data_IF_492733717184
#
_entry.id   IF_492733717184
#
_cell.length_a   1.000
_cell.length_b   1.000
_cell.length_c   1.000
_cell.angle_alpha   90.00
_cell.angle_beta   90.00
_cell.angle_gamma   90.00
#
_symmetry.space_group_name_H-M   'P 1'
#
loop_
_entity.id
_entity.type
_entity.pdbx_description
1 polymer ?
#
# COMPACT_ATOMS: atom_id res chain seq x y z
N UNK A 1 26.42 9.27 -0.35
CA UNK A 1 26.06 9.70 1.26
C UNK A 1 26.75 10.94 2.09
N UNK A 2 26.47 11.67 2.76
CA UNK A 2 26.97 12.56 3.79
C UNK A 2 28.22 11.74 4.72
N UNK A 3 28.85 12.09 5.57
CA UNK A 3 29.78 11.70 6.40
C UNK A 3 28.66 10.98 7.94
N UNK A 4 27.62 11.82 8.41
CA UNK A 4 26.89 11.16 9.18
C UNK A 4 25.70 9.98 8.75
N UNK A 5 25.41 10.03 7.69
CA UNK A 5 24.47 9.11 7.00
C UNK A 5 25.57 7.60 7.26
N UNK A 6 26.95 7.72 6.55
CA UNK A 6 27.60 6.85 6.48
C UNK A 6 27.93 6.27 7.99
N UNK A 7 28.31 7.34 8.81
CA UNK A 7 29.04 6.74 9.90
C UNK A 7 27.12 6.12 10.60
N UNK A 8 25.82 6.21 10.14
CA UNK A 8 25.17 5.54 10.75
C UNK A 8 25.07 3.92 10.24
N UNK A 9 24.81 4.16 9.20
CA UNK A 9 24.83 2.92 7.96
C UNK A 9 26.41 1.69 8.44
N UNK A 10 27.47 2.04 8.84
CA UNK A 10 28.38 1.69 9.06
C UNK A 10 28.42 1.19 10.54
N UNK A 11 28.06 1.86 11.52
CA UNK A 11 27.58 1.37 12.64
C UNK A 11 26.92 0.17 12.54
N UNK A 12 25.45 0.44 12.14
CA UNK A 12 24.51 -0.70 11.82
C UNK A 12 24.84 -1.77 11.27
N UNK A 13 25.42 -1.90 10.14
CA UNK A 13 26.36 -2.89 9.52
C UNK A 13 27.66 -3.67 10.07
N UNK A 14 28.26 -2.96 11.34
CA UNK A 14 29.48 -3.49 11.81
C UNK A 14 28.83 -4.82 13.18
N UNK A 15 27.59 -4.91 13.12
CA UNK A 15 26.73 -5.74 14.08
C UNK A 15 26.61 -7.38 13.10
N UNK A 16 26.90 -6.99 11.39
CA UNK A 16 26.90 -8.94 11.37
C UNK A 16 28.45 -9.17 11.19
N UNK A 17 28.28 -10.56 11.73
CA UNK A 17 29.23 -11.12 11.90
C UNK A 17 29.95 -11.86 10.49
N UNK A 18 29.31 -12.15 9.29
CA UNK A 18 29.82 -12.33 7.97
C UNK A 18 30.20 -11.06 7.05
N UNK A 19 30.68 -10.02 7.45
CA UNK A 19 31.10 -9.27 6.82
C UNK A 19 32.15 -9.44 5.74
N UNK A 20 32.40 -8.91 4.75
CA UNK A 20 33.48 -8.58 4.29
C UNK A 20 34.02 -6.81 4.48
N UNK A 21 35.26 -7.10 5.35
CA UNK A 21 35.35 -5.45 5.47
C UNK A 21 35.57 -4.25 4.78
N UNK A 22 35.08 -4.14 4.37
CA UNK A 22 34.98 -2.70 3.47
C UNK A 22 34.28 -1.75 3.97
N UNK A 23 34.86 -0.44 4.39
CA UNK A 23 34.59 0.52 4.56
C UNK A 23 34.29 1.39 3.59
N UNK A 24 33.17 2.01 3.47
CA UNK A 24 32.81 3.12 2.46
C UNK A 24 33.36 4.66 3.04
N UNK A 25 33.74 5.27 2.14
CA UNK A 25 34.06 6.60 2.78
C UNK A 25 34.03 7.45 1.68
N UNK A 26 33.46 8.68 2.46
CA UNK A 26 32.96 9.99 1.48
C UNK A 26 33.65 10.80 0.88
N UNK A 27 33.67 11.32 0.41
CA UNK A 27 34.23 12.79 0.31
C UNK A 27 33.52 13.98 0.40
N UNK A 28 32.36 13.90 1.20
CA UNK A 28 31.05 14.74 1.12
C UNK A 28 31.35 15.49 2.47
N UNK A 29 31.07 16.55 2.83
CA UNK A 29 30.72 17.05 4.01
C UNK A 29 30.18 16.06 5.08
N UNK A 30 30.08 16.92 6.30
CA UNK A 30 29.32 15.95 7.33
C UNK A 30 28.26 15.61 7.00
N UNK A 31 27.32 16.80 6.85
CA UNK A 31 26.49 16.79 6.72
C UNK A 31 25.34 16.91 7.84
N UNK A 32 23.46 16.88 7.62
CA UNK A 32 22.35 16.48 8.31
C UNK A 32 22.80 15.36 9.05
N UNK A 33 22.03 15.37 10.54
CA UNK A 33 22.48 14.23 11.60
C UNK A 33 21.37 13.59 10.73
N UNK A 34 21.34 12.00 10.80
CA UNK A 34 20.11 11.45 10.48
C UNK A 34 18.99 11.33 11.72
N UNK A 35 17.55 11.73 10.74
CA UNK A 35 16.87 12.36 11.76
C UNK A 35 15.70 10.60 12.19
N UNK A 36 15.44 10.53 13.12
CA UNK A 36 14.84 9.18 14.21
C UNK A 36 13.62 9.84 14.54
N UNK A 37 12.53 9.39 13.67
CA UNK A 37 10.88 9.92 13.76
C UNK A 37 10.54 8.83 14.87
N UNK A 38 9.64 8.83 15.60
CA UNK A 38 8.70 8.60 16.24
C UNK A 38 7.48 8.75 16.04
N UNK A 39 6.28 7.76 15.73
CA UNK A 39 4.83 8.26 14.96
C UNK A 39 4.17 7.64 16.17
N UNK A 40 2.34 8.12 16.45
CA UNK A 40 1.87 6.76 17.15
C UNK A 40 1.22 6.23 16.38
N UNK A 41 0.58 6.24 14.81
CA UNK A 41 0.31 5.28 13.84
C UNK A 41 0.85 5.66 12.69
N UNK A 42 0.97 4.51 11.96
CA UNK A 42 1.14 4.52 10.00
C UNK A 42 0.52 5.98 9.68
N UNK A 43 -0.53 5.80 10.02
CA UNK A 43 -1.21 7.18 8.85
C UNK A 43 -0.37 8.48 9.76
N UNK A 44 -0.32 8.40 10.96
CA UNK A 44 0.32 9.81 11.74
C UNK A 44 2.02 9.94 11.24
N UNK A 45 2.46 8.82 10.59
CA UNK A 45 3.92 8.31 10.03
C UNK A 45 3.67 9.00 8.24
N UNK A 46 2.67 8.39 7.60
CA UNK A 46 2.54 9.19 6.68
C UNK A 46 2.35 10.63 6.19
N UNK A 47 1.53 11.12 7.17
CA UNK A 47 1.20 12.36 7.33
C UNK A 47 2.16 13.54 7.51
N UNK A 48 3.14 12.68 8.63
CA UNK A 48 4.63 13.44 8.90
C UNK A 48 6.07 13.59 8.11
N UNK A 49 5.48 12.34 7.35
CA UNK A 49 6.46 12.16 6.43
C UNK A 49 6.24 13.10 4.96
N UNK A 50 4.77 13.39 4.37
CA UNK A 50 4.14 14.29 3.43
C UNK A 50 3.87 15.76 3.85
N UNK A 51 3.86 15.75 5.32
CA UNK A 51 4.70 17.12 5.80
C UNK A 51 6.09 17.46 5.36
N UNK A 52 7.00 17.20 6.09
CA UNK A 52 8.74 17.04 5.56
C UNK A 52 8.95 17.32 4.37
N UNK A 53 8.35 16.49 3.60
CA UNK A 53 8.32 16.37 1.58
C UNK A 53 7.98 17.69 1.30
N UNK A 54 6.96 18.29 1.69
CA UNK A 54 6.37 19.25 1.10
C UNK A 54 7.42 20.93 1.70
N UNK A 55 7.76 20.59 2.79
CA UNK A 55 9.12 21.41 3.74
C UNK A 55 10.27 21.61 2.65
N UNK A 56 10.47 19.95 2.07
CA UNK A 56 11.91 20.00 1.50
C UNK A 56 11.68 20.78 0.39
N UNK A 57 10.12 20.80 -0.36
CA UNK A 57 9.92 21.28 -1.96
C UNK A 57 9.64 23.02 -1.35
N UNK A 58 9.60 23.43 -0.40
CA UNK A 58 9.89 25.18 0.22
C UNK A 58 11.31 25.45 -0.09
N UNK A 59 12.31 24.54 0.39
CA UNK A 59 13.40 24.81 0.36
C UNK A 59 14.29 23.84 -0.96
N UNK A 60 13.32 23.84 -2.19
CA UNK A 60 14.06 23.99 -3.71
C UNK A 60 14.36 22.30 -3.66
N UNK A 61 14.05 21.51 -2.70
CA UNK A 61 14.65 20.34 -3.53
C UNK A 61 13.47 19.63 -4.35
N UNK A 62 14.12 19.04 -5.53
CA UNK A 62 13.10 18.43 -6.35
C UNK A 62 12.12 16.94 -5.63
N UNK A 63 10.90 17.23 -6.60
CA UNK A 63 10.22 15.60 -5.94
C UNK A 63 11.02 14.67 -6.67
N UNK A 64 11.61 14.76 -7.76
CA UNK A 64 12.33 13.48 -8.26
C UNK A 64 13.61 13.04 -7.72
N UNK A 65 13.90 13.73 -6.99
CA UNK A 65 15.28 13.36 -5.59
C UNK A 65 14.72 12.85 -4.46
N UNK A 66 13.42 12.82 -4.03
CA UNK A 66 12.89 12.41 -3.13
C UNK A 66 12.40 11.25 -3.05
N UNK A 67 12.85 9.85 -2.23
CA UNK A 67 12.23 8.85 -2.01
C UNK A 67 11.85 8.72 -0.72
N UNK A 68 10.84 7.54 -0.51
CA UNK A 68 10.19 6.89 0.63
C UNK A 68 10.54 5.03 0.17
N UNK A 69 11.61 4.56 1.16
CA UNK A 69 11.86 3.49 0.87
C UNK A 69 11.26 2.54 1.82
N UNK A 70 10.32 1.73 1.45
CA UNK A 70 9.98 0.56 2.64
C UNK A 70 10.36 -1.02 2.32
N UNK A 71 9.82 -1.94 3.68
CA UNK A 71 10.15 -3.26 3.51
C UNK A 71 9.73 -3.89 2.60
N UNK A 72 8.39 -3.97 2.41
CA UNK A 72 7.14 -4.14 1.60
C UNK A 72 6.17 -3.48 0.81
N UNK A 73 5.80 -4.15 -0.29
CA UNK A 73 4.95 -3.13 -1.23
C UNK A 73 3.84 -2.72 -0.43
N UNK A 74 2.94 -3.68 0.72
CA UNK A 74 1.92 -2.92 0.89
C UNK A 74 1.81 -1.92 1.67
N UNK A 75 3.39 -1.46 2.65
CA UNK A 75 3.37 -0.42 3.28
C UNK A 75 2.88 0.76 2.18
N UNK A 76 3.21 0.77 1.20
CA UNK A 76 2.86 2.33 0.42
C UNK A 76 1.55 3.06 0.02
N UNK A 77 0.83 1.71 0.74
CA UNK A 77 -0.68 1.99 0.78
C UNK A 77 -1.18 3.59 1.65
N UNK A 78 -0.62 3.29 2.92
CA UNK A 78 -0.75 4.70 3.52
C UNK A 78 -0.15 6.24 3.04
N UNK A 79 1.23 5.85 1.95
CA UNK A 79 1.52 7.55 1.64
C UNK A 79 0.49 7.11 0.32
N UNK A 80 0.49 6.56 -0.52
CA UNK A 80 -0.64 6.52 -1.42
C UNK A 80 -1.51 7.09 -1.40
N UNK A 81 -2.73 6.66 -0.19
CA UNK A 81 -3.59 7.71 0.37
C UNK A 81 -3.67 8.92 0.84
N UNK A 82 -2.46 9.24 1.81
CA UNK A 82 -2.20 10.77 1.98
C UNK A 82 -2.00 11.59 0.96
N UNK A 83 -1.40 10.79 0.14
CA UNK A 83 -0.72 11.90 -1.45
C UNK A 83 -1.82 12.13 -2.46
N UNK A 84 -2.33 11.16 -2.44
CA UNK A 84 -3.98 11.33 -3.39
C UNK A 84 -4.61 12.32 -2.70
N UNK A 85 -4.83 12.17 -1.13
CA UNK A 85 -5.56 13.29 -0.30
C UNK A 85 -5.05 14.66 -0.27
N UNK A 86 -3.86 14.50 -0.18
CA UNK A 86 -3.00 16.25 -0.56
C UNK A 86 -2.85 16.59 -1.89
N UNK A 87 -3.01 15.94 -2.85
CA UNK A 87 -2.68 16.11 -4.56
C UNK A 87 -0.76 15.86 -4.64
N UNK A 88 -0.14 15.34 -3.91
CA UNK A 88 1.41 15.43 -3.85
C UNK A 88 1.54 14.39 -5.28
N UNK A 89 2.42 14.57 -6.02
CA UNK A 89 2.15 13.59 -7.23
C UNK A 89 3.99 12.72 -6.83
N UNK A 90 3.33 11.22 -7.00
CA UNK A 90 4.31 10.02 -6.73
C UNK A 90 4.23 9.40 -7.94
N UNK A 91 5.15 8.63 -8.04
CA UNK A 91 5.42 7.08 -8.38
C UNK A 91 5.85 6.00 -7.59
N UNK A 92 5.18 5.07 -8.20
CA UNK A 92 5.73 4.05 -7.77
C UNK A 92 7.16 3.10 -8.49
N UNK A 93 7.69 3.12 -8.08
CA UNK A 93 9.14 2.66 -8.97
C UNK A 93 9.31 0.53 -8.61
N UNK A 94 9.15 -0.26 -9.56
CA UNK A 94 9.26 -1.21 -10.08
C UNK A 94 7.97 -2.11 -9.05
N UNK A 95 7.16 -1.59 -9.20
CA UNK A 95 5.37 -1.91 -8.44
C UNK A 95 4.45 -1.13 -9.40
N UNK A 96 3.25 -1.34 -8.71
CA UNK A 96 2.34 -0.96 -9.34
C UNK A 96 1.34 -0.18 -8.30
N UNK A 97 0.76 0.75 -8.36
CA UNK A 97 0.11 1.73 -7.54
C UNK A 97 -0.77 0.71 -6.82
N UNK A 98 -1.44 0.75 -5.20
CA UNK A 98 -2.33 -0.31 -4.82
C UNK A 98 -3.49 0.31 -5.67
N UNK A 99 -4.55 0.17 -6.06
CA UNK A 99 -5.78 0.22 -6.43
C UNK A 99 -5.44 -0.63 -7.67
N UNK A 100 -4.38 -0.38 -8.18
CA UNK A 100 -3.98 -0.89 -10.03
C UNK A 100 -3.56 -1.99 -9.76
N UNK A 101 -3.38 -2.77 -8.46
CA UNK A 101 -2.84 -4.08 -8.20
C UNK A 101 -3.96 -5.09 -8.68
N UNK A 102 -3.16 -6.04 -9.56
CA UNK A 102 -4.29 -7.37 -10.06
C UNK A 102 -5.80 -8.15 -9.07
N UNK A 103 -4.88 -8.26 -8.15
CA UNK A 103 -5.51 -9.17 -6.55
C UNK A 103 -6.70 -7.78 -6.34
N UNK A 104 -6.34 -6.38 -6.15
CA UNK A 104 -7.20 -5.27 -5.57
C UNK A 104 -7.96 -5.09 -7.11
N UNK A 105 -7.63 -5.16 -7.99
CA UNK A 105 -8.92 -4.87 -9.27
C UNK A 105 -9.87 -6.00 -8.76
N UNK A 106 -9.45 -7.85 -8.59
CA UNK A 106 -10.16 -8.35 -8.72
C UNK A 106 -11.16 -8.21 -7.29
N UNK A 107 -10.80 -7.87 -6.06
CA UNK A 107 -11.37 -7.19 -5.04
C UNK A 107 -12.53 -6.73 -5.43
N UNK A 108 -12.23 -5.64 -6.21
CA UNK A 108 -12.85 -4.35 -6.49
C UNK A 108 -13.88 -5.02 -7.81
N UNK A 109 -13.41 -5.55 -8.60
CA UNK A 109 -14.30 -6.04 -9.52
C UNK A 109 -15.79 -7.04 -9.09
N UNK A 110 -15.39 -7.48 -7.52
CA UNK A 110 -16.66 -8.06 -7.04
C UNK A 110 -17.15 -7.21 -6.08
N UNK A 111 -17.20 -5.94 -5.62
CA UNK A 111 -17.39 -5.38 -5.20
C UNK A 111 -18.64 -4.55 -6.19
N UNK A 112 -17.98 -4.22 -7.28
CA UNK A 112 -18.73 -3.18 -8.57
C UNK A 112 -19.78 -4.41 -8.81
N UNK A 113 -19.70 -5.56 -9.47
CA UNK A 113 -20.53 -6.38 -9.74
C UNK A 113 -22.10 -6.67 -8.79
N UNK A 114 -21.09 -6.45 -7.82
CA UNK A 114 -22.84 -7.11 -6.66
C UNK A 114 -23.30 -5.65 -6.20
N UNK A 115 -22.63 -4.06 -6.49
CA UNK A 115 -23.52 -2.93 -6.88
C UNK A 115 -24.15 -2.64 -7.69
N UNK A 116 -23.29 -3.07 -8.90
CA UNK A 116 -23.99 -2.80 -9.92
C UNK A 116 -24.25 -3.56 -10.89
N UNK A 117 -25.73 -4.37 -11.27
CA UNK A 117 -26.13 -5.37 -12.12
C UNK A 117 -26.01 -5.59 -13.32
N UNK A 118 -24.90 -3.98 -14.34
CA UNK A 118 -24.72 -3.85 -15.26
C UNK A 118 -23.13 -3.79 -15.71
N UNK A 119 -22.44 -4.11 -14.88
CA UNK A 119 -21.19 -3.97 -15.04
C UNK A 119 -20.21 -4.90 -15.98
N UNK A 120 -20.46 -5.49 -16.79
CA UNK A 120 -19.84 -6.02 -17.56
C UNK A 120 -18.33 -6.23 -17.99
N UNK A 121 -17.76 -4.85 -17.71
CA UNK A 121 -16.18 -4.83 -16.99
C UNK A 121 -15.73 -5.73 -15.59
N UNK A 122 -16.96 -5.44 -14.56
CA UNK A 122 -16.57 -6.12 -13.79
C UNK A 122 -17.03 -7.50 -14.18
N UNK A 123 -17.76 -7.99 -14.59
CA UNK A 123 -18.46 -9.07 -14.60
C UNK A 123 -17.23 -10.73 -15.54
N UNK A 124 -16.53 -9.32 -16.59
CA UNK A 124 -15.88 -10.32 -17.51
C UNK A 124 -14.50 -10.88 -16.49
N UNK A 125 -14.22 -9.43 -15.71
CA UNK A 125 -12.63 -9.77 -14.88
C UNK A 125 -12.72 -11.38 -14.18
N UNK A 126 -14.15 -11.20 -13.79
CA UNK A 126 -14.28 -12.31 -12.26
C UNK A 126 -15.02 -13.13 -12.50
N UNK A 127 -16.08 -13.68 -13.87
CA UNK A 127 -16.44 -14.86 -14.01
C UNK A 127 -15.86 -16.34 -13.65
N UNK A 128 -14.16 -15.95 -14.47
CA UNK A 128 -13.49 -17.45 -14.42
C UNK A 128 -12.21 -17.02 -13.18
N UNK A 129 -12.30 -16.23 -12.64
CA UNK A 129 -11.45 -15.72 -11.54
C UNK A 129 -11.67 -15.80 -10.24
N UNK A 130 -11.69 -16.98 -9.13
CA UNK A 130 -11.11 -18.13 -9.81
C UNK A 130 -11.18 -19.13 -11.10
N UNK A 131 -10.68 -19.79 -11.63
CA UNK A 131 -11.16 -21.01 -12.78
C UNK A 131 -12.01 -21.99 -12.44
N UNK A 132 -13.34 -21.51 -13.17
CA UNK A 132 -14.57 -22.17 -13.34
C UNK A 132 -14.99 -23.24 -14.41
N UNK A 133 -14.26 -23.44 -15.02
CA UNK A 133 -14.36 -24.00 -16.42
C UNK A 133 -14.96 -23.45 -17.08
N UNK A 134 -14.94 -21.83 -17.17
CA UNK A 134 -15.24 -21.09 -18.17
C UNK A 134 -14.44 -20.59 -19.11
N UNK A 135 -14.44 -21.28 -20.65
CA UNK A 135 -13.47 -20.98 -21.64
C UNK A 135 -13.65 -20.11 -22.36
N UNK A 136 -12.57 -19.41 -23.01
CA UNK A 136 -12.43 -17.99 -23.60
C UNK A 136 -13.91 -18.49 -24.94
N UNK A 137 -14.13 -19.73 -25.26
CA UNK A 137 -15.26 -19.92 -26.39
C UNK A 137 -16.77 -19.52 -25.78
N UNK A 138 -16.66 -19.81 -24.47
CA UNK A 138 -17.41 -19.70 -23.87
C UNK A 138 -17.93 -18.17 -23.38
N UNK A 139 -17.48 -17.56 -23.16
CA UNK A 139 -16.89 -15.77 -22.87
C UNK A 139 -17.05 -15.20 -24.09
N UNK A 140 -16.70 -15.42 -25.16
CA UNK A 140 -17.09 -14.89 -26.55
C UNK A 140 -18.49 -14.95 -27.22
N UNK A 141 -19.26 -16.30 -26.51
CA UNK A 141 -20.71 -16.42 -26.68
C UNK A 141 -21.59 -15.68 -26.22
N UNK A 142 -21.28 -15.64 -24.82
CA UNK A 142 -21.21 -14.60 -23.87
C UNK A 142 -21.83 -13.10 -24.05
N UNK A 143 -20.38 -12.70 -24.99
CA UNK A 143 -20.69 -11.57 -25.33
C UNK A 143 -21.25 -11.02 -26.85
N UNK A 144 -21.16 -12.38 -27.55
CA UNK A 144 -22.29 -12.13 -28.68
C UNK A 144 -23.39 -12.11 -28.77
N UNK A 145 -24.05 -13.10 -27.41
CA UNK A 145 -25.21 -13.09 -27.18
C UNK A 145 -25.73 -11.71 -26.78
N UNK A 146 -25.09 -11.50 -25.63
CA UNK A 146 -25.08 -9.98 -25.07
C UNK A 146 -25.18 -8.79 -25.89
N UNK A 147 -24.37 -8.69 -26.92
CA UNK A 147 -24.46 -7.56 -28.06
C UNK A 147 -25.79 -7.82 -29.02
N UNK A 148 -26.30 -9.19 -29.30
CA UNK A 148 -27.22 -9.45 -30.03
C UNK A 148 -28.67 -8.92 -29.67
N UNK A 149 -28.51 -9.19 -28.47
CA UNK A 149 -29.96 -9.02 -27.41
C UNK A 149 -29.93 -7.92 -26.89
N UNK A 150 -28.67 -6.83 -26.78
CA UNK A 150 -28.91 -5.57 -26.10
C UNK A 150 -29.00 -5.70 -24.40
N UNK A 151 -28.43 -6.95 -23.88
CA UNK A 151 -28.28 -7.24 -22.50
C UNK A 151 -26.98 -7.36 -21.72
N UNK A 152 -27.04 -6.95 -20.53
CA UNK A 152 -25.85 -7.01 -19.95
C UNK A 152 -24.89 -8.78 -19.85
N UNK A 153 -23.74 -8.94 -19.67
CA UNK A 153 -23.06 -10.37 -19.54
C UNK A 153 -23.59 -11.25 -18.30
N UNK A 154 -24.10 -10.24 -17.35
CA UNK A 154 -24.65 -11.77 -16.31
C UNK A 154 -26.69 -11.99 -16.91
N UNK A 155 -27.40 -10.81 -17.54
CA UNK A 155 -28.29 -11.66 -17.88
C UNK A 155 -27.94 -12.59 -19.16
N UNK A 156 -27.27 -12.07 -20.04
CA UNK A 156 -26.94 -12.94 -21.41
C UNK A 156 -26.59 -14.03 -20.72
N UNK A 157 -25.74 -14.59 -19.48
CA UNK A 157 -25.60 -15.81 -19.18
C UNK A 157 -26.74 -16.20 -19.01
N UNK A 158 -27.57 -15.72 -17.76
CA UNK A 158 -28.78 -16.47 -17.31
C UNK A 158 -29.17 -16.92 -18.67
N UNK A 159 -29.87 -16.08 -20.09
CA UNK A 159 -30.44 -16.89 -20.65
C UNK A 159 -29.83 -17.89 -21.75
N UNK A 160 -28.66 -17.66 -21.50
CA UNK A 160 -28.12 -18.98 -22.12
C UNK A 160 -27.88 -19.87 -21.72
N UNK A 161 -28.11 -20.29 -19.97
CA UNK A 161 -28.23 -21.08 -19.35
C UNK A 161 -29.24 -21.59 -19.35
N UNK A 162 -30.76 -21.17 -19.09
CA UNK A 162 -31.99 -21.52 -19.85
C UNK A 162 -32.17 -22.24 -20.52
N UNK A 163 -31.61 -21.52 -21.95
CA UNK A 163 -31.72 -22.23 -23.10
C UNK A 163 -30.89 -23.32 -23.41
N UNK A 164 -30.51 -23.80 -22.56
CA UNK A 164 -29.34 -24.54 -22.65
C UNK A 164 -28.49 -24.48 -23.90
N UNK A 165 -27.93 -23.56 -24.11
CA UNK A 165 -26.96 -23.11 -25.20
C UNK A 165 -25.55 -23.47 -24.88
N UNK A 166 -25.41 -23.75 -23.20
CA UNK A 166 -23.57 -23.86 -22.78
C UNK A 166 -23.56 -25.24 -22.70
N UNK A 167 -22.53 -25.86 -22.98
CA UNK A 167 -21.66 -27.23 -21.99
C UNK A 167 -21.83 -27.25 -20.73
N UNK A 168 -22.58 -28.68 -20.65
CA UNK A 168 -22.95 -29.05 -19.41
C UNK A 168 -21.87 -28.43 -17.94
N UNK A 169 -20.51 -28.91 -18.37
CA UNK A 169 -19.18 -28.66 -17.42
C UNK A 169 -19.68 -26.85 -16.89
N UNK A 170 -19.29 -26.58 -18.32
CA UNK A 170 -19.53 -25.08 -17.94
C UNK A 170 -20.33 -24.12 -17.65
N UNK A 171 -21.62 -24.92 -18.00
CA UNK A 171 -23.13 -24.04 -16.73
C UNK A 171 -23.20 -24.44 -15.56
N UNK A 172 -22.70 -25.67 -15.18
CA UNK A 172 -22.37 -25.63 -13.74
C UNK A 172 -21.89 -24.57 -13.16
N UNK A 173 -20.34 -24.36 -13.29
CA UNK A 173 -19.78 -23.54 -12.89
C UNK A 173 -19.80 -21.56 -13.06
N UNK A 174 -20.91 -21.55 -14.29
CA UNK A 174 -21.53 -20.37 -14.23
C UNK A 174 -22.73 -20.26 -13.38
N UNK A 175 -23.70 -21.24 -13.50
CA UNK A 175 -24.84 -20.86 -12.50
C UNK A 175 -24.54 -20.81 -11.04
N UNK A 176 -22.97 -21.70 -10.83
CA UNK A 176 -22.40 -21.86 -9.36
C UNK A 176 -22.23 -20.19 -9.04
N UNK A 177 -21.43 -19.59 -9.63
CA UNK A 177 -21.24 -18.25 -10.08
C UNK A 177 -22.15 -17.32 -9.88
N UNK A 178 -23.16 -16.93 -10.72
CA UNK A 178 -24.57 -16.54 -10.54
C UNK A 178 -25.43 -16.61 -9.41
N UNK A 179 -25.45 -17.47 -9.14
CA UNK A 179 -25.78 -17.98 -7.74
C UNK A 179 -25.42 -17.19 -6.66
N UNK A 180 -23.82 -17.34 -6.79
CA UNK A 180 -23.20 -16.57 -5.24
C UNK A 180 -23.30 -15.01 -5.54
N UNK A 181 -23.08 -14.52 -6.75
CA UNK A 181 -23.36 -13.13 -7.18
C UNK A 181 -24.79 -12.41 -6.62
N UNK A 182 -26.02 -13.66 -6.82
CA UNK A 182 -27.00 -13.11 -6.65
C UNK A 182 -27.41 -13.08 -5.05
N UNK A 183 -26.47 -14.31 -4.31
CA UNK A 183 -26.31 -14.38 -2.76
C UNK A 183 -25.93 -13.07 -1.64
N UNK A 184 -24.97 -12.42 -2.55
CA UNK A 184 -23.63 -11.28 -2.29
C UNK A 184 -24.68 -10.08 -2.24
N UNK A 185 -25.47 -9.80 -3.25
CA UNK A 185 -26.81 -8.84 -3.38
C UNK A 185 -27.63 -8.78 -2.54
N UNK A 186 -28.10 -9.89 -2.27
CA UNK A 186 -29.08 -10.01 -1.11
C UNK A 186 -28.57 -9.91 0.48
N UNK A 187 -27.02 -10.62 0.76
CA UNK A 187 -26.25 -10.04 2.28
C UNK A 187 -26.00 -8.07 2.08
N UNK A 188 -25.86 -7.77 0.61
CA UNK A 188 -25.51 -6.28 1.00
C UNK A 188 -27.15 -5.93 1.02
N UNK A 189 -27.84 -5.82 0.06
CA UNK A 189 -29.17 -5.21 0.62
C UNK A 189 -30.23 -5.74 1.76
N UNK A 190 -30.20 -6.65 2.05
CA UNK A 190 -31.71 -7.43 2.55
C UNK A 190 -30.57 -7.37 3.59
N UNK A 191 -29.80 -7.90 3.90
CA UNK A 191 -28.90 -8.86 5.45
C UNK A 191 -28.70 -7.00 5.71
N UNK A 192 -28.35 -5.82 5.30
CA UNK A 192 -27.55 -5.25 5.30
C UNK A 192 -26.26 -5.65 6.04
N UNK A 193 -25.38 -6.52 5.36
CA UNK A 193 -24.23 -6.92 6.30
C UNK A 193 -22.85 -5.85 5.74
N UNK A 194 -22.23 -5.57 6.96
CA UNK A 194 -21.15 -4.72 6.35
C UNK A 194 -20.54 -4.93 4.94
N UNK A 195 -19.73 -3.75 4.49
CA UNK A 195 -19.58 -3.72 3.19
C UNK A 195 -17.95 -4.61 2.98
N UNK A 196 -17.30 -4.49 4.49
CA UNK A 196 -16.09 -5.05 4.30
C UNK A 196 -16.32 -6.85 5.04
N UNK A 197 -17.38 -7.23 5.51
CA UNK A 197 -17.53 -8.87 5.75
C UNK A 197 -18.22 -8.97 4.85
N UNK A 198 -18.86 -8.49 3.79
CA UNK A 198 -19.44 -8.67 2.35
C UNK A 198 -18.32 -9.38 1.68
N UNK A 199 -17.24 -8.33 1.68
CA UNK A 199 -16.00 -8.68 0.44
C UNK A 199 -14.91 -10.35 0.83
N UNK A 200 -15.25 -10.31 2.78
CA UNK A 200 -14.52 -11.10 3.27
C UNK A 200 -15.29 -12.20 2.92
N UNK A 201 -16.41 -12.43 2.94
CA UNK A 201 -17.58 -13.74 2.86
C UNK A 201 -17.30 -14.12 1.00
N UNK A 202 -17.33 -13.11 0.11
CA UNK A 202 -16.62 -13.10 -1.32
C UNK A 202 -15.69 -13.83 -1.82
N UNK A 203 -14.67 -13.06 -1.36
CA UNK A 203 -13.34 -13.58 -1.10
C UNK A 203 -13.10 -15.38 -1.01
N UNK A 204 -13.78 -15.80 0.18
CA UNK A 204 -14.00 -17.42 0.62
C UNK A 204 -14.75 -17.82 -0.03
N UNK A 205 -15.94 -17.52 -0.07
CA UNK A 205 -17.21 -18.24 -0.67
C UNK A 205 -16.70 -18.53 -2.67
N UNK A 206 -16.00 -17.20 -3.15
CA UNK A 206 -15.55 -17.93 -4.02
C UNK A 206 -14.59 -18.33 -4.39
N UNK A 207 -14.19 -18.83 -3.72
CA UNK A 207 -12.42 -19.63 -3.66
C UNK A 207 -11.17 -18.65 -4.25
N UNK A 208 -11.55 -17.64 -3.84
CA UNK A 208 -10.53 -16.45 -4.32
C UNK A 208 -8.87 -16.68 -3.22
N UNK A 209 -9.44 -16.50 -2.09
CA UNK A 209 -8.59 -16.65 -0.79
C UNK A 209 -8.27 -18.00 -0.60
N UNK A 210 -8.68 -19.67 -1.57
CA UNK A 210 -7.78 -20.42 -1.61
C UNK A 210 -6.98 -20.62 -2.46
N UNK A 211 -7.21 -20.22 -3.88
CA UNK A 211 -6.63 -19.88 -4.68
C UNK A 211 -4.88 -19.43 -4.68
N UNK A 212 -5.20 -18.09 -3.86
CA UNK A 212 -3.84 -17.93 -3.47
C UNK A 212 -3.28 -18.21 -2.40
N UNK A 213 -3.89 -19.14 -1.41
CA UNK A 213 -2.99 -19.63 -0.33
C UNK A 213 -2.80 -21.28 -1.13
N UNK A 214 -2.94 -21.70 -1.87
CA UNK A 214 -2.98 -23.15 -2.54
C UNK A 214 -1.02 -22.60 -3.60
N UNK A 215 -0.80 -21.77 -3.52
CA UNK A 215 0.77 -21.53 -4.07
C UNK A 215 1.35 -21.11 -3.41
N UNK A 216 1.89 -21.79 -2.69
CA UNK A 216 3.32 -21.13 -1.08
C UNK A 216 4.43 -20.76 -2.12
N UNK A 217 4.43 -19.38 -2.97
CA UNK A 217 5.16 -18.28 -3.30
C UNK A 217 5.08 -17.26 -2.76
N UNK A 218 6.09 -16.36 -3.02
CA UNK A 218 6.35 -14.92 -2.48
C UNK A 218 5.22 -14.26 -2.76
N UNK A 219 4.94 -14.09 -4.67
CA UNK A 219 4.03 -13.47 -4.80
C UNK A 219 2.31 -13.60 -4.27
N UNK A 220 1.99 -14.24 -4.10
CA UNK A 220 0.82 -14.74 -3.81
C UNK A 220 0.76 -14.43 -1.73
N UNK A 221 1.70 -14.68 -1.18
CA UNK A 221 1.65 -13.73 0.03
C UNK A 221 1.68 -12.37 -0.42
N UNK A 222 2.53 -11.93 -0.63
CA UNK A 222 2.39 -10.37 -1.16
C UNK A 222 0.50 -9.86 -1.81
N UNK A 223 0.16 -10.86 -2.42
CA UNK A 223 -1.15 -10.63 -2.77
C UNK A 223 -2.09 -10.72 -1.87
N UNK A 224 -1.65 -11.48 -0.85
CA UNK A 224 -2.71 -11.66 0.46
C UNK A 224 -2.77 -10.53 1.24
N UNK A 225 -1.36 -9.92 1.63
CA UNK A 225 -1.39 -9.11 2.51
C UNK A 225 -2.00 -7.53 1.28
N UNK A 226 -1.64 -7.73 0.51
CA UNK A 226 -2.13 -6.10 -0.17
C UNK A 226 -3.61 -6.38 0.00
N UNK A 227 -4.65 -7.32 -0.06
CA UNK A 227 -5.74 -7.80 0.70
C UNK A 227 -6.41 -7.58 1.83
N UNK A 228 -5.41 -8.10 2.60
CA UNK A 228 -5.58 -7.06 3.77
C UNK A 228 -5.57 -5.90 4.31
N UNK A 229 -4.48 -5.19 3.25
CA UNK A 229 -4.30 -3.84 3.37
C UNK A 229 -5.64 -3.50 2.47
N UNK A 230 -6.43 -3.90 1.41
CA UNK A 230 -7.58 -3.57 1.06
C UNK A 230 -8.82 -3.38 1.95
N UNK A 231 -8.85 -4.69 3.26
CA UNK A 231 -10.07 -4.83 3.86
C UNK A 231 -9.68 -3.52 5.33
N UNK A 232 -8.59 -3.74 5.00
CA UNK A 232 -7.91 -2.37 6.80
C UNK A 232 -8.54 -0.34 5.65
N UNK A 233 -8.02 -0.64 4.70
CA UNK A 233 -8.74 0.92 3.79
C UNK A 233 -9.90 0.76 3.95
N UNK A 234 -10.92 -0.20 3.52
CA UNK A 234 -12.53 0.25 3.63
C UNK A 234 -13.17 0.39 4.82
N UNK A 235 -12.33 -0.08 5.67
CA UNK A 235 -12.99 0.45 7.30
C UNK A 235 -12.91 2.42 7.39
N UNK A 236 -12.43 3.08 6.83
CA UNK A 236 -12.71 4.14 6.39
C UNK A 236 -13.34 4.94 5.91
N UNK A 237 -14.35 4.44 5.22
CA UNK A 237 -15.90 4.56 4.36
C UNK A 237 -16.76 4.10 5.19
N UNK A 238 -17.82 4.62 5.22
CA UNK A 238 -19.06 4.21 6.26
C UNK A 238 -19.79 3.16 4.92
N UNK A 239 -19.93 3.05 3.67
CA UNK A 239 -20.84 2.46 3.16
C UNK A 239 -20.27 1.85 1.19
N UNK A 240 -20.48 1.08 0.88
CA UNK A 240 -19.41 0.31 -0.11
C UNK A 240 -19.18 1.23 -1.83
N UNK A 241 -20.50 2.37 -1.39
CA UNK A 241 -21.00 3.41 -2.35
C UNK A 241 -19.50 4.68 -2.33
N UNK A 242 -19.54 4.64 -1.42
CA UNK A 242 -18.57 5.63 -1.10
C UNK A 242 -17.29 5.15 -1.09
N UNK A 243 -16.67 3.90 -0.96
CA UNK A 243 -15.25 3.14 -0.75
C UNK A 243 -15.52 3.32 -2.85
N UNK A 244 -16.16 2.41 -3.47
CA UNK A 244 -15.91 2.74 -5.28
C UNK A 244 -15.93 3.92 -5.65
N UNK A 245 -16.96 5.31 -4.77
CA UNK A 245 -16.45 6.33 -5.45
C UNK A 245 -14.67 6.74 -5.57
N UNK A 246 -14.05 6.45 -4.12
CA UNK A 246 -12.74 6.95 -3.89
C UNK A 246 -12.14 6.34 -4.42
N UNK A 247 -12.20 4.59 -4.67
CA UNK A 247 -11.53 3.96 -5.79
C UNK A 247 -11.16 4.72 -7.24
N UNK A 248 -12.57 4.67 -8.03
CA UNK A 248 -12.67 5.29 -8.99
C UNK A 248 -11.71 6.73 -9.47
N UNK A 249 -11.83 7.20 -7.93
CA UNK A 249 -10.94 8.72 -7.96
C UNK A 249 -9.66 8.55 -8.11
N UNK A 250 -9.14 7.82 -7.23
CA UNK A 250 -7.80 7.35 -7.00
C UNK A 250 -7.12 6.60 -8.26
N UNK A 251 -8.10 5.97 -9.07
CA UNK A 251 -7.36 5.15 -10.52
C UNK A 251 -7.48 6.12 -11.64
N UNK A 252 -8.46 7.78 -11.63
CA UNK A 252 -8.55 8.29 -12.94
C UNK A 252 -7.35 9.70 -12.71
N UNK A 253 -6.73 9.64 -11.20
CA UNK A 253 -6.05 10.87 -10.79
C UNK A 253 -4.70 11.30 -11.41
N UNK A 254 -3.86 10.10 -12.22
CA UNK A 254 -2.78 10.17 -12.19
C UNK A 254 -2.24 10.13 -13.94
N UNK A 255 -3.04 9.93 -14.95
CA UNK A 255 -2.91 9.74 -16.07
C UNK A 255 -2.37 10.68 -16.73
N UNK A 256 -2.28 11.70 -16.21
CA UNK A 256 -1.82 13.03 -17.02
C UNK A 256 -0.43 13.52 -16.41
N UNK A 257 0.15 13.03 -15.59
CA UNK A 257 1.04 14.52 -14.94
C UNK A 257 2.35 14.19 -15.37
N UNK A 258 2.82 15.17 -16.28
CA UNK A 258 4.08 14.46 -16.50
C UNK A 258 5.50 15.76 -16.04
N UNK A 259 4.66 15.73 -14.51
CA UNK A 259 5.54 17.19 -13.95
C UNK A 259 6.55 15.93 -12.97
N UNK A 260 7.15 16.45 -11.77
CA UNK A 260 7.99 15.83 -10.98
C UNK A 260 7.18 15.16 -10.10
N UNK A 261 7.60 14.30 -9.21
CA UNK A 261 7.07 12.51 -8.57
C UNK A 261 8.01 12.69 -7.69
N UNK A 262 7.25 12.05 -6.49
CA UNK A 262 8.06 11.43 -5.48
C UNK A 262 8.02 9.81 -5.85
N UNK A 263 9.31 9.62 -5.48
CA UNK A 263 9.40 7.74 -5.49
C UNK A 263 9.23 7.29 -4.47
N UNK A 264 8.06 5.95 -4.76
CA UNK A 264 7.87 5.01 -3.69
C UNK A 264 8.94 3.86 -4.20
N UNK A 265 9.27 3.22 -3.23
CA UNK A 265 9.90 1.57 -3.87
C UNK A 265 10.28 0.93 -2.40
N UNK A 266 10.54 -0.14 -3.07
CA UNK A 266 11.14 -1.63 -1.80
C UNK A 266 12.88 -0.65 -1.87
N UNK A 267 13.24 -0.82 -0.43
CA UNK A 267 14.60 -0.81 -0.35
C UNK A 267 15.55 -1.81 -0.87
N UNK A 268 14.76 -2.84 -1.30
CA UNK A 268 15.23 -3.90 -2.77
C UNK A 268 15.06 -3.64 -3.86
N UNK A 269 14.60 -2.94 -4.47
CA UNK A 269 13.95 -1.85 -5.79
C UNK A 269 15.44 -0.87 -5.62
N UNK A 270 15.53 0.36 -4.72
CA UNK A 270 16.26 0.89 -4.53
C UNK A 270 17.68 0.79 -5.10
N UNK A 271 18.41 -0.55 -5.25
CA UNK A 271 19.63 -0.69 -5.16
C UNK A 271 20.26 -0.08 -6.85
N UNK A 272 20.93 0.60 -6.87
CA UNK A 272 21.82 1.48 -7.68
C UNK A 272 21.10 2.68 -7.78
N UNK A 273 20.19 3.25 -7.03
CA UNK A 273 19.89 4.64 -7.12
C UNK A 273 20.18 5.44 -5.79
N UNK A 274 20.38 6.37 -5.94
CA UNK A 274 20.13 7.52 -4.94
C UNK A 274 19.51 8.69 -5.35
N UNK A 275 19.12 8.93 -4.08
CA UNK A 275 18.34 10.53 -3.93
C UNK A 275 18.85 11.46 -2.93
N UNK A 276 18.57 12.92 -3.22
CA UNK A 276 19.03 13.96 -2.27
C UNK A 276 18.16 13.36 -0.81
N UNK A 277 17.03 13.28 -0.90
CA UNK A 277 16.27 13.15 0.54
C UNK A 277 15.62 11.48 0.29
N UNK A 278 15.89 10.84 1.78
CA UNK A 278 15.33 9.58 1.73
C UNK A 278 14.36 8.98 2.71
N UNK A 279 13.41 8.93 2.84
CA UNK A 279 12.72 8.05 3.93
C UNK A 279 12.66 6.65 4.35
N UNK A 280 12.58 6.40 5.06
CA UNK A 280 12.69 4.72 5.85
C UNK A 280 11.83 4.24 6.68
N UNK A 281 10.45 4.55 6.38
CA UNK A 281 9.35 4.61 7.41
C UNK A 281 9.13 2.78 7.80
N UNK A 282 8.78 2.21 8.54
CA UNK A 282 8.19 1.15 9.17
C UNK A 282 9.22 0.62 10.05
N UNK A 283 9.98 1.15 10.85
CA UNK A 283 11.39 0.38 11.56
C UNK A 283 11.04 -0.38 12.70
N UNK A 284 10.16 -1.32 12.55
CA UNK A 284 9.59 -1.77 13.44
C UNK A 284 10.07 -3.15 13.67
N UNK A 285 9.82 -4.16 14.76
CA UNK A 285 9.99 -5.72 14.43
C UNK A 285 8.80 -6.12 14.30
N UNK A 286 9.17 -7.29 13.59
CA UNK A 286 8.13 -8.27 12.07
C UNK A 286 7.64 -7.33 11.53
N UNK A 287 8.52 -5.79 11.32
CA UNK A 287 7.75 -5.70 9.71
C UNK A 287 9.46 -5.26 9.07
N UNK A 288 10.35 -4.94 10.29
CA UNK A 288 11.88 -4.58 9.55
C UNK A 288 12.56 -5.15 10.67
N UNK A 289 13.53 -5.64 11.19
CA UNK A 289 13.47 -6.67 10.39
C UNK A 289 12.12 -7.92 10.21
N UNK A 290 12.00 -8.43 8.56
CA UNK A 290 10.80 -8.82 8.68
C UNK A 290 10.68 -10.40 9.14
N UNK A 291 9.54 -10.75 10.05
CA UNK A 291 9.88 -11.55 10.78
C UNK A 291 9.81 -12.98 10.16
N UNK A 292 9.29 -13.47 8.91
CA UNK A 292 9.66 -14.66 8.29
C UNK A 292 10.86 -14.83 7.88
N UNK A 293 11.54 -13.52 7.64
CA UNK A 293 13.02 -14.02 6.73
C UNK A 293 14.39 -14.52 8.42
N UNK A 294 13.57 -13.92 10.01
CA UNK A 294 14.18 -14.50 10.42
C UNK A 294 13.67 -15.95 10.76
N UNK A 295 12.57 -16.33 10.71
CA UNK A 295 11.83 -17.73 11.22
C UNK A 295 13.02 -18.80 10.04
N UNK A 296 12.73 -18.57 8.93
CA UNK A 296 13.24 -19.19 7.75
C UNK A 296 14.99 -19.32 7.72
N UNK A 297 15.49 -18.43 8.29
CA UNK A 297 16.66 -18.54 8.15
C UNK A 297 17.84 -17.96 9.48
N UNK A 298 17.24 -17.61 10.37
CA UNK A 298 17.83 -17.43 11.32
C UNK A 298 18.22 -16.06 11.68
N UNK A 299 19.75 -16.58 12.25
CA UNK A 299 20.87 -15.23 12.15
C UNK A 299 20.95 -14.77 10.38
N UNK A 300 21.15 -15.53 10.07
CA UNK A 300 21.33 -15.16 8.30
C UNK A 300 20.06 -14.32 8.04
N UNK A 301 19.24 -14.30 8.08
CA UNK A 301 18.03 -13.70 7.69
C UNK A 301 18.16 -12.56 8.12
N UNK A 302 18.33 -12.48 9.41
CA UNK A 302 18.90 -11.22 10.58
C UNK A 302 19.74 -10.37 10.12
N UNK A 303 20.73 -10.88 9.47
CA UNK A 303 22.11 -10.74 8.72
C UNK A 303 21.45 -9.73 7.64
N UNK A 304 20.74 -10.37 6.51
CA UNK A 304 20.42 -10.34 5.26
C UNK A 304 19.51 -9.13 5.63
N UNK A 305 18.44 -8.66 6.70
CA UNK A 305 17.20 -7.35 6.73
C UNK A 305 18.63 -6.36 6.90
N UNK A 306 19.48 -6.45 8.14
CA UNK A 306 20.91 -5.62 8.33
C UNK A 306 21.62 -5.36 7.04
N UNK A 307 21.24 -6.20 6.28
CA UNK A 307 22.36 -5.15 4.83
C UNK A 307 21.36 -4.42 4.14
N UNK A 308 19.95 -4.97 4.01
CA UNK A 308 19.32 -4.32 3.44
C UNK A 308 19.00 -2.79 4.10
N UNK A 309 18.80 -2.46 6.08
CA UNK A 309 19.08 -1.64 6.30
C UNK A 309 20.57 -0.63 5.85
N UNK A 310 21.18 -1.50 6.00
CA UNK A 310 22.45 -0.96 5.04
C UNK A 310 22.46 0.16 4.07
N UNK A 311 21.53 -0.87 2.58
CA UNK A 311 22.02 -0.50 1.54
C UNK A 311 20.21 0.80 1.66
N UNK A 312 19.25 0.74 2.05
CA UNK A 312 18.64 1.90 1.96
C UNK A 312 18.85 3.17 2.35
N UNK A 313 19.52 3.28 3.53
CA UNK A 313 20.44 4.45 4.32
C UNK A 313 21.21 4.85 3.64
N UNK A 314 21.86 4.02 2.90
CA UNK A 314 23.15 4.42 2.04
C UNK A 314 22.55 4.84 0.67
N UNK A 315 21.27 5.00 0.17
CA UNK A 315 20.35 5.39 -0.76
C UNK A 315 20.06 7.33 -0.52
N UNK A 316 20.74 7.74 0.60
CA UNK A 316 20.33 9.32 0.75
C UNK A 316 21.53 10.08 0.62
N UNK A 317 21.83 10.79 -0.45
CA UNK A 317 22.62 11.68 -0.52
C UNK A 317 23.28 12.88 0.52
N UNK A 318 21.83 13.17 1.06
CA UNK A 318 22.19 14.34 2.01
C UNK A 318 21.57 13.77 3.00
N UNK A 319 20.41 13.71 3.37
CA UNK A 319 19.17 13.72 4.51
C UNK A 319 18.65 12.30 4.49
N UNK A 320 18.71 11.80 5.74
CA UNK A 320 18.00 10.73 5.72
C UNK A 320 17.23 10.60 6.90
N UNK A 321 15.71 9.71 6.80
CA UNK A 321 14.71 9.90 8.02
C UNK A 321 14.32 8.18 7.73
N UNK A 322 14.48 8.01 9.02
CA UNK A 322 14.10 6.63 9.74
C UNK A 322 13.36 7.05 10.74
N UNK A 323 12.01 6.04 10.32
CA UNK A 323 10.90 6.30 11.63
C UNK A 323 10.18 4.98 11.50
N UNK A 324 9.08 5.07 12.79
CA UNK A 324 8.97 3.37 13.22
C UNK A 324 7.48 4.66 13.68
N UNK A 325 5.96 3.56 14.24
CA UNK A 325 4.91 3.99 14.68
C UNK A 325 5.14 2.87 15.98
N UNK A 326 3.98 3.10 17.17
CA UNK A 326 4.29 2.77 18.09
C UNK A 326 2.53 1.50 18.24
N UNK A 327 1.83 2.28 16.77
CA UNK A 327 0.66 1.35 16.47
C UNK A 327 0.66 1.05 15.56
N UNK A 328 0.37 0.07 14.30
CA UNK A 328 0.04 -0.31 13.34
C UNK A 328 -1.48 -0.64 13.31
N UNK A 329 -2.25 -0.68 12.25
CA UNK A 329 -3.34 -1.32 11.85
C UNK A 329 -3.11 -2.54 10.96
N UNK A 330 -3.17 -3.17 11.39
CA UNK A 330 -3.19 -4.81 11.02
C UNK A 330 -3.78 -5.77 10.99
N UNK A 331 -4.40 -6.27 10.24
CA UNK A 331 -5.60 -7.42 10.01
C UNK A 331 -6.87 -7.02 10.91
N UNK A 332 -7.35 -5.88 10.88
CA UNK A 332 -8.54 -5.14 11.62
C UNK A 332 -8.68 -4.57 12.83
N UNK A 333 -7.54 -4.97 13.34
CA UNK A 333 -7.14 -4.56 14.88
C UNK A 333 -6.00 -3.62 14.83
N UNK A 334 -5.98 -2.49 16.01
CA UNK A 334 -4.70 -1.67 16.40
C UNK A 334 -3.91 -2.81 17.42
N UNK A 335 -2.47 -3.16 16.46
CA UNK A 335 -1.65 -3.69 17.59
C UNK A 335 -0.25 -2.91 17.43
N UNK A 336 0.01 -3.11 18.89
CA UNK A 336 0.96 -2.19 19.51
C UNK A 336 2.41 -2.88 18.67
N UNK A 337 3.49 -1.50 18.15
CA UNK A 337 4.45 -2.12 17.73
C UNK A 337 5.45 -1.76 18.22
N UNK A 338 6.53 -2.83 18.52
CA UNK A 338 8.06 -2.47 19.10
C UNK A 338 8.89 -1.51 18.26
N UNK A 339 9.81 -0.41 18.51
CA UNK A 339 10.67 -0.16 17.74
C UNK A 339 11.65 -1.21 17.05
N UNK A 340 12.36 -1.14 15.94
CA UNK A 340 13.29 -2.16 15.44
C UNK A 340 14.43 -2.40 16.27
N UNK A 341 14.74 -3.99 16.71
CA UNK A 341 16.36 -3.85 17.07
C UNK A 341 17.32 -2.83 16.27
N UNK A 342 17.19 -2.53 14.65
CA UNK A 342 17.90 -2.02 14.18
C UNK A 342 18.19 -0.57 14.89
N UNK A 343 17.13 0.16 15.20
CA UNK A 343 16.96 1.40 15.62
C UNK A 343 18.19 1.43 17.05
N UNK A 344 18.51 0.72 18.28
CA UNK A 344 19.04 0.67 19.42
C UNK A 344 20.66 0.49 18.63
N UNK A 345 20.79 0.00 17.06
CA UNK A 345 22.22 -0.54 16.20
C UNK A 345 22.94 0.85 15.93
N UNK A 346 21.78 2.09 16.22
CA UNK A 346 22.35 3.23 15.29
C UNK A 346 22.76 4.25 16.34
N UNK A 347 23.54 4.53 16.20
CA UNK A 347 24.80 5.74 17.18
C UNK A 347 24.32 7.24 17.14
N UNK A 348 23.77 7.22 18.85
CA UNK A 348 23.06 8.08 18.74
C UNK A 348 23.66 9.51 18.81
N UNK A 349 24.98 9.84 18.62
CA UNK A 349 25.48 10.66 18.14
C UNK A 349 25.60 11.52 16.72
N UNK A 350 25.21 10.41 16.21
CA UNK A 350 24.58 10.99 14.56
C UNK A 350 23.08 10.98 14.29
N UNK A 351 22.09 10.62 14.98
CA UNK A 351 20.95 11.00 15.30
C UNK A 351 20.40 11.87 15.94
N UNK A 352 19.42 12.79 15.17
CA UNK A 352 18.39 13.71 15.90
C UNK A 352 17.33 13.24 16.29
N UNK A 353 16.60 13.16 17.60
CA UNK A 353 15.21 12.20 17.76
C UNK A 353 14.15 13.02 17.78
N UNK A 354 13.32 12.56 17.41
CA UNK A 354 12.24 13.58 17.22
C UNK A 354 10.94 12.56 17.63
N UNK A 355 9.54 13.14 18.38
CA UNK A 355 8.72 12.17 18.93
C UNK A 355 7.34 13.47 18.40
N UNK A 356 6.54 12.80 17.64
CA UNK A 356 5.30 13.30 17.30
C UNK A 356 4.18 13.36 17.82
N UNK A 357 3.99 12.79 18.87
CA UNK A 357 2.82 12.58 20.36
C UNK A 357 3.04 13.12 21.23
N UNK A 358 2.09 13.61 21.93
CA UNK A 358 1.78 13.80 23.61
C UNK A 358 1.72 12.35 24.15
N UNK A 359 2.38 12.22 25.49
CA UNK A 359 1.98 11.02 26.22
C UNK A 359 0.89 12.09 26.90
N UNK A 360 0.08 11.45 27.10
CA UNK A 360 -1.33 11.51 27.68
C UNK A 360 -1.11 12.51 29.48
N UNK A 361 -0.23 11.29 29.91
CA UNK A 361 0.28 11.66 31.29
C UNK A 361 1.16 12.67 31.72
N UNK A 362 1.60 13.81 30.75
CA UNK A 362 2.11 14.88 31.43
C UNK A 362 1.15 16.40 30.44
N UNK A 363 1.15 16.80 31.94
CA UNK A 363 0.61 17.96 31.92
C UNK A 363 0.23 19.24 31.14
N UNK A 364 -0.90 19.59 31.12
CA UNK A 364 -1.60 20.22 30.32
C UNK A 364 -0.87 22.01 30.12
N UNK A 365 -0.09 21.98 29.95
CA UNK A 365 1.00 23.48 29.65
C UNK A 365 1.52 23.19 28.55
N UNK A 366 1.82 22.45 27.77
CA UNK A 366 2.44 22.44 26.16
C UNK A 366 1.13 22.29 25.06
N UNK A 367 -0.01 22.95 25.16
CA UNK A 367 -1.01 22.47 24.56
C UNK A 367 -1.04 23.49 23.12
N UNK A 368 -0.56 24.85 23.57
CA UNK A 368 -1.14 26.20 22.81
C UNK A 368 -0.51 25.80 21.17
N UNK A 369 0.30 24.95 20.32
CA UNK A 369 1.08 24.37 19.72
C UNK A 369 0.21 24.02 18.49
N UNK A 370 -0.75 22.61 18.68
CA UNK A 370 -1.12 21.65 17.92
C UNK A 370 -2.30 22.14 17.35
N UNK A 371 -3.58 23.10 17.87
CA UNK A 371 -4.87 23.43 17.57
C UNK A 371 -4.95 24.17 16.41
N UNK A 372 -3.88 25.43 16.28
CA UNK A 372 -3.85 26.14 14.66
C UNK A 372 -3.22 24.86 13.85
N UNK A 373 -2.49 23.99 14.09
CA UNK A 373 -1.76 23.18 12.68
C UNK A 373 -2.88 22.23 12.06
N UNK A 374 -3.80 21.32 12.48
CA UNK A 374 -4.93 20.52 11.78
C UNK A 374 -5.74 21.98 11.23
N UNK A 375 -6.18 22.96 11.30
CA UNK A 375 -7.29 23.86 10.28
C UNK A 375 -6.57 24.70 9.47
N UNK A 376 -5.45 25.39 9.68
CA UNK A 376 -4.73 25.72 8.59
C UNK A 376 -4.08 24.99 7.57
N UNK A 377 -3.69 23.62 7.73
CA UNK A 377 -3.10 22.68 6.25
C UNK A 377 -3.82 21.95 5.32
N UNK A 378 -5.12 21.68 6.02
CA UNK A 378 -5.97 20.98 4.59
C UNK A 378 -6.17 22.19 3.38
N UNK A 379 -6.08 22.98 4.05
CA UNK A 379 -6.39 24.40 2.84
C UNK A 379 -5.08 25.16 2.22
N UNK A 380 -3.81 25.08 2.57
CA UNK A 380 -3.06 25.96 2.52
C UNK A 380 -1.41 25.34 1.96
N UNK A 381 -1.83 23.63 1.63
CA UNK A 381 -0.53 23.03 1.68
C UNK A 381 -0.29 22.98 -0.04
N UNK A 382 0.96 23.23 -0.21
CA UNK A 382 1.47 23.03 -1.78
C UNK A 382 0.60 21.57 -2.49
N UNK A 383 0.38 20.85 -1.75
CA UNK A 383 -0.54 19.53 -2.34
C UNK A 383 -1.95 20.37 -2.86
N UNK A 384 -2.88 20.67 -1.82
CA UNK A 384 -3.42 21.25 -2.35
C UNK A 384 -4.13 22.82 -3.02
N UNK A 385 -2.82 23.66 -3.52
CA UNK A 385 -3.00 23.94 -4.36
C UNK A 385 -2.43 23.71 -5.42
N UNK A 386 -1.45 22.13 -6.23
CA UNK A 386 -1.71 21.59 -6.70
C UNK A 386 -2.53 20.68 -7.79
N UNK A 387 -3.59 20.25 -6.29
CA UNK A 387 -4.77 19.34 -6.54
C UNK A 387 -5.83 20.71 -7.67
N UNK A 388 -5.59 22.07 -6.54
CA UNK A 388 -6.81 23.00 -7.16
C UNK A 388 -6.38 23.43 -8.61
N UNK A 389 -5.18 23.02 -9.13
CA UNK A 389 -4.84 23.29 -10.29
C UNK A 389 -4.95 22.46 -11.80
N UNK A 390 -5.11 21.15 -10.65
CA UNK A 390 -5.42 19.92 -11.91
C UNK A 390 -6.98 20.06 -12.30
N UNK A 391 -7.92 20.92 -11.18
CA UNK A 391 -9.43 20.60 -11.61
C UNK A 391 -9.69 21.88 -12.59
N UNK A 392 -8.96 22.71 -12.69
CA UNK A 392 -8.82 24.26 -14.06
C UNK A 392 -8.39 23.36 -14.95
#
# INVERSE_FOLDING_TARGET
>A
SSQNILSVASNLIANNQNRVGKTLKTTMEEGELVKLNCFKNGKDEAIGISDEIEKKLKKKYSLNNISILVRAIFQTREFEERFLKIGLPYRILGGIKFYERAEIKDCVAYLRLIHQDKDDLAFDRIVNNPKRSIGESTIKQIHEFSKKNSLSLELASKKLIELNLIKPKTKIGLNSFLNFVAKWRNDLIVKKINHIKLLQNVLDESGYSAMLKNKKDLENENRLENIKELLSAMKEFDNLESFLEHVALATSIDQDWEGEKVNLMTMHGSKGLEFDVVFLPGWEEGLFPHQKSIEEKGQNGLEEERRLAYVGLTRAKKIAFVSFALNRFFQGNWIDSIASRFVDELPEKNLEKNTFFVNEDKNEEDFEFNQDFEEQNETRSPGWIRYQKRIK
#
